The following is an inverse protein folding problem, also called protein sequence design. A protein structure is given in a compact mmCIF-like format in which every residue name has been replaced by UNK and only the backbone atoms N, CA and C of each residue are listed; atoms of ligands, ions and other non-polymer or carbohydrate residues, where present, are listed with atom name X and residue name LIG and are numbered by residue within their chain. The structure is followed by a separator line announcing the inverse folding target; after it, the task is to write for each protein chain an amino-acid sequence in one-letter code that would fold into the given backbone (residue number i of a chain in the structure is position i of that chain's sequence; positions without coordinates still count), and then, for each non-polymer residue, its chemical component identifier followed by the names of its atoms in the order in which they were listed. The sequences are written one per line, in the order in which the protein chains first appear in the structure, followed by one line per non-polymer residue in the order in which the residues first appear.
data_IF_399138481250
#
_entry.id   IF_399138481250
#
_cell.length_a   1.000
_cell.length_b   1.000
_cell.length_c   1.000
_cell.angle_alpha   90.00
_cell.angle_beta   90.00
_cell.angle_gamma   90.00
#
_symmetry.space_group_name_H-M   'P 1'
#
loop_
_entity.id
_entity.type
_entity.pdbx_description
1 polymer ?
#
# COMPACT_ATOMS: atom_id res chain seq x y z
N UNK A 1 55.35 -16.02 8.60
CA UNK A 1 55.02 -14.86 7.65
C UNK A 1 53.83 -14.59 8.37
N UNK A 2 53.05 -14.21 8.55
CA UNK A 2 52.00 -13.97 8.78
C UNK A 2 51.13 -13.02 7.70
N UNK A 3 50.32 -13.41 7.13
CA UNK A 3 49.33 -13.14 5.82
C UNK A 3 49.02 -11.20 6.35
N UNK A 4 49.22 -10.34 6.30
CA UNK A 4 48.69 -9.18 6.50
C UNK A 4 47.69 -8.37 5.89
N UNK A 5 47.90 -9.13 4.86
CA UNK A 5 46.18 -8.37 3.74
C UNK A 5 46.53 -9.26 2.48
N UNK A 6 45.24 -10.26 1.93
CA UNK A 6 44.98 -10.47 0.79
C UNK A 6 44.20 -9.16 0.11
N UNK A 7 44.94 -8.94 -1.50
CA UNK A 7 44.47 -8.10 -2.28
C UNK A 7 43.39 -8.84 -2.60
N UNK A 8 42.63 -7.62 -3.88
CA UNK A 8 41.36 -7.96 -4.07
C UNK A 8 41.55 -8.79 -5.71
N UNK A 9 42.90 -8.15 -6.05
CA UNK A 9 43.80 -9.13 -7.34
C UNK A 9 44.25 -10.37 -7.24
N UNK A 10 44.18 -10.99 -5.87
CA UNK A 10 44.70 -12.20 -5.77
C UNK A 10 43.01 -12.55 -5.11
N UNK A 11 42.02 -12.51 -5.45
CA UNK A 11 41.22 -13.18 -5.05
C UNK A 11 40.17 -13.56 -7.07
N UNK A 12 40.25 -14.64 -7.36
CA UNK A 12 39.45 -14.60 -8.49
C UNK A 12 38.10 -14.27 -8.46
N UNK A 13 36.90 -14.25 -9.06
CA UNK A 13 35.64 -13.69 -9.28
C UNK A 13 35.31 -15.19 -8.43
N UNK A 14 34.07 -15.26 -8.28
CA UNK A 14 33.18 -16.07 -7.36
C UNK A 14 34.54 -17.41 -6.86
N UNK A 15 35.66 -17.09 -6.31
CA UNK A 15 36.62 -17.33 -5.60
C UNK A 15 36.04 -18.13 -3.81
N UNK A 16 35.48 -17.21 -3.56
CA UNK A 16 34.74 -17.38 -1.91
C UNK A 16 33.18 -17.40 -2.01
N UNK A 17 33.12 -18.61 -2.07
CA UNK A 17 31.63 -19.18 -2.12
C UNK A 17 30.90 -19.35 -0.38
N UNK A 18 29.62 -20.14 -0.33
CA UNK A 18 29.66 -20.66 1.16
C UNK A 18 29.81 -21.64 1.57
N UNK A 19 30.91 -22.43 0.92
CA UNK A 19 31.64 -23.29 1.93
C UNK A 19 33.20 -22.74 2.35
N UNK A 20 33.14 -21.48 1.63
CA UNK A 20 34.22 -20.55 2.54
C UNK A 20 34.13 -19.59 3.54
N UNK A 21 33.08 -19.55 4.05
CA UNK A 21 32.32 -18.15 4.92
C UNK A 21 31.51 -19.50 5.56
N UNK A 22 32.23 -19.10 7.10
CA UNK A 22 31.93 -19.65 8.14
C UNK A 22 29.92 -19.46 8.62
N UNK A 23 29.01 -19.68 8.01
CA UNK A 23 27.79 -19.52 8.52
C UNK A 23 27.42 -19.09 9.89
N UNK A 24 27.75 -19.34 10.47
CA UNK A 24 27.58 -19.26 12.07
C UNK A 24 28.25 -18.21 12.78
N UNK A 25 29.22 -17.83 11.58
CA UNK A 25 29.66 -16.08 12.16
C UNK A 25 28.97 -15.01 11.71
N UNK A 26 29.03 -13.82 12.23
CA UNK A 26 28.73 -12.41 11.74
C UNK A 26 29.38 -11.36 11.17
N UNK A 27 29.23 -11.40 9.62
CA UNK A 27 30.27 -10.81 8.59
C UNK A 27 29.42 -9.36 9.03
N UNK A 28 30.61 -8.57 9.03
CA UNK A 28 30.06 -6.97 8.89
C UNK A 28 30.87 -6.23 7.75
N UNK A 29 29.79 -6.07 6.73
CA UNK A 29 30.31 -5.22 5.29
C UNK A 29 29.98 -3.97 5.43
N UNK A 30 31.11 -3.29 5.04
CA UNK A 30 31.07 -1.98 5.07
C UNK A 30 30.46 -1.13 3.72
N UNK A 31 30.87 -1.96 2.55
CA UNK A 31 29.97 -1.67 1.47
C UNK A 31 28.83 -1.80 1.07
N UNK A 32 27.96 -1.45 0.10
CA UNK A 32 27.03 -2.41 -0.76
C UNK A 32 26.76 -3.42 -0.83
N UNK A 33 26.22 -4.62 -0.32
CA UNK A 33 25.98 -6.05 -0.47
C UNK A 33 24.37 -6.26 -1.92
N UNK A 34 24.80 -6.20 -2.96
CA UNK A 34 24.05 -6.67 -3.83
C UNK A 34 23.71 -8.14 -3.62
N UNK A 35 22.14 -8.39 -3.85
CA UNK A 35 21.63 -9.35 -3.43
C UNK A 35 21.05 -10.10 -1.99
N UNK A 36 21.44 -9.15 -1.46
CA UNK A 36 21.80 -9.43 -0.11
C UNK A 36 19.88 -9.56 0.69
N UNK A 37 18.85 -9.90 0.32
CA UNK A 37 17.40 -10.23 0.46
C UNK A 37 16.86 -9.17 -0.43
N UNK A 38 15.39 -9.10 -0.57
CA UNK A 38 14.49 -8.79 -1.40
C UNK A 38 14.12 -7.19 -0.47
N UNK A 39 14.22 -5.91 -1.31
CA UNK A 39 14.26 -4.96 -1.60
C UNK A 39 12.63 -5.03 -1.40
N UNK A 40 11.64 -3.98 -0.33
CA UNK A 40 10.51 -3.55 -0.81
C UNK A 40 10.15 -2.46 -1.05
N UNK A 41 10.89 -2.62 -2.48
CA UNK A 41 10.33 -1.61 -3.53
C UNK A 41 9.74 -2.20 -4.60
N UNK A 42 8.44 -1.93 -5.49
CA UNK A 42 8.10 -0.41 -5.16
C UNK A 42 7.27 -0.63 -3.46
N UNK A 43 7.57 0.90 -3.18
CA UNK A 43 6.90 1.68 -1.95
C UNK A 43 6.23 2.64 -1.76
N UNK A 44 4.73 3.24 -1.83
CA UNK A 44 3.95 4.34 -2.05
C UNK A 44 3.23 4.20 -0.34
N UNK A 45 2.59 5.79 -0.38
CA UNK A 45 1.92 6.16 0.44
C UNK A 45 1.26 7.20 0.02
N UNK A 46 -0.20 7.54 -0.29
CA UNK A 46 -0.40 9.06 -0.94
C UNK A 46 -2.39 9.09 0.32
N UNK A 47 -2.51 10.21 -0.10
CA UNK A 47 -3.39 10.94 1.41
C UNK A 47 -4.42 11.79 0.79
N UNK A 48 -5.75 12.39 1.10
CA UNK A 48 -6.71 13.01 0.43
C UNK A 48 -5.86 14.84 1.05
N UNK A 49 -6.54 15.65 -0.06
CA UNK A 49 -6.25 16.99 0.87
C UNK A 49 -7.55 17.73 0.55
N UNK A 50 -8.51 17.47 -0.25
CA UNK A 50 -9.89 17.83 -0.05
C UNK A 50 -11.09 16.83 0.29
N UNK A 51 -11.74 17.42 0.65
CA UNK A 51 -12.80 16.24 1.11
C UNK A 51 -13.07 15.89 0.01
N UNK A 52 -14.12 14.97 0.01
CA UNK A 52 -15.06 14.05 -1.27
C UNK A 52 -16.68 14.21 -0.34
N UNK A 53 -17.34 14.42 -1.52
CA UNK A 53 -18.76 13.91 -0.74
C UNK A 53 -19.30 13.32 -1.87
N UNK A 54 -19.29 11.79 -1.96
CA UNK A 54 -19.60 10.76 -2.59
C UNK A 54 -21.02 10.61 -2.34
N UNK A 55 -21.74 10.82 -3.65
CA UNK A 55 -23.14 10.53 -3.15
C UNK A 55 -23.76 9.02 -3.13
N UNK A 56 -24.54 8.91 -2.29
CA UNK A 56 -25.18 7.63 -1.66
C UNK A 56 -25.23 6.02 -2.41
N UNK A 57 -25.27 4.94 -2.40
CA UNK A 57 -25.73 3.83 -2.60
C UNK A 57 -24.92 3.34 -3.89
N UNK A 58 -23.80 3.80 -3.58
CA UNK A 58 -22.99 3.71 -5.15
C UNK A 58 -21.53 3.30 -4.70
N UNK A 59 -20.82 2.83 -5.63
CA UNK A 59 -19.15 2.32 -5.10
C UNK A 59 -18.79 3.78 -6.29
N UNK A 60 -17.76 5.01 -5.23
CA UNK A 60 -17.50 6.03 -5.81
C UNK A 60 -15.37 5.77 -5.17
N UNK A 61 -14.60 5.76 -6.26
CA UNK A 61 -13.41 6.04 -6.06
C UNK A 61 -13.01 7.35 -5.29
N UNK A 62 -12.02 6.92 -4.33
CA UNK A 62 -11.82 7.89 -3.44
C UNK A 62 -10.38 8.60 -3.59
N UNK A 63 -10.13 10.00 -3.97
CA UNK A 63 -9.52 10.74 -4.31
C UNK A 63 -8.13 11.06 -3.86
N UNK A 64 -7.25 10.01 -3.45
CA UNK A 64 -5.73 9.84 -2.69
C UNK A 64 -5.44 10.87 -3.84
N UNK A 65 -5.49 12.48 -3.61
CA UNK A 65 -4.54 13.45 -4.63
C UNK A 65 -3.54 13.44 -4.23
N UNK A 66 -2.60 13.29 -2.91
CA UNK A 66 -1.48 14.07 -2.66
C UNK A 66 -0.72 12.52 -2.17
N UNK A 67 0.52 12.39 -3.14
CA UNK A 67 1.27 11.52 -2.67
C UNK A 67 2.63 12.00 -1.46
N UNK A 68 2.19 11.19 -0.28
CA UNK A 68 2.94 11.37 0.69
C UNK A 68 4.68 10.86 0.26
N UNK A 69 4.89 10.07 -0.25
CA UNK A 69 5.96 9.13 -0.72
C UNK A 69 5.61 8.50 -2.06
N UNK A 70 6.62 8.02 -3.00
CA UNK A 70 6.47 6.72 -4.23
C UNK A 70 8.44 6.91 -4.55
N UNK A 71 8.52 5.54 -3.78
CA UNK A 71 9.92 4.81 -3.87
C UNK A 71 10.69 4.65 -5.87
N UNK A 72 8.97 4.48 -6.56
CA UNK A 72 9.35 3.85 -7.95
C UNK A 72 8.21 4.93 -8.81
N UNK A 73 8.04 5.81 -8.34
CA UNK A 73 7.02 6.40 -9.58
C UNK A 73 6.15 5.92 -9.94
N UNK A 74 5.10 4.86 -8.89
CA UNK A 74 4.21 3.77 -9.63
C UNK A 74 3.02 4.74 -9.06
N UNK A 75 3.06 5.65 -8.34
CA UNK A 75 1.66 6.23 -7.90
C UNK A 75 1.55 7.47 -8.58
N UNK A 76 0.09 7.54 -9.11
CA UNK A 76 -0.54 8.81 -9.89
C UNK A 76 -1.73 9.34 -9.66
N UNK A 77 -1.13 10.63 -8.99
CA UNK A 77 -2.22 11.27 -8.37
C UNK A 77 -3.17 11.69 -9.19
N UNK A 78 -3.44 11.50 -10.27
CA UNK A 78 -4.57 11.96 -11.72
C UNK A 78 -5.30 10.91 -11.78
N UNK A 79 -4.77 9.58 -11.58
CA UNK A 79 -5.91 8.59 -11.88
C UNK A 79 -5.82 8.15 -10.33
N UNK A 80 -5.18 8.44 -9.36
CA UNK A 80 -5.58 8.15 -7.67
C UNK A 80 -5.69 6.57 -7.84
N UNK A 81 -4.45 5.72 -8.56
CA UNK A 81 -3.91 4.79 -8.00
C UNK A 81 -2.32 4.22 -7.95
N UNK A 82 -2.45 3.24 -7.73
CA UNK A 82 -1.00 2.57 -7.76
C UNK A 82 -1.01 1.78 -9.21
N UNK A 83 -0.01 1.54 -9.90
CA UNK A 83 0.08 0.63 -11.01
C UNK A 83 1.81 -0.16 -11.06
N UNK A 84 1.82 -2.00 -11.16
CA UNK A 84 2.97 -1.62 -10.68
C UNK A 84 3.58 -2.07 -12.02
N UNK A 85 4.96 -1.74 -11.38
CA UNK A 85 5.97 -0.81 -12.57
C UNK A 85 6.99 -2.40 -13.48
N UNK A 86 7.64 -2.33 -14.30
CA UNK A 86 8.13 -2.99 -15.29
C UNK A 86 9.26 -3.82 -14.44
N UNK A 87 9.19 -4.74 -14.32
CA UNK A 87 10.30 -5.77 -13.26
C UNK A 87 9.78 -5.94 -12.34
N UNK A 88 8.29 -5.70 -11.64
CA UNK A 88 8.25 -5.19 -10.44
C UNK A 88 6.67 -6.52 -10.28
N UNK A 89 6.57 -6.97 -10.81
CA UNK A 89 5.99 -8.11 -10.45
C UNK A 89 6.03 -9.16 -9.33
N UNK A 90 5.29 -9.25 -8.38
CA UNK A 90 4.91 -10.24 -6.92
C UNK A 90 4.55 -9.92 -6.16
N UNK A 91 4.34 -10.60 -4.90
CA UNK A 91 3.58 -9.87 -3.82
C UNK A 91 3.53 -8.39 -2.87
N UNK A 92 2.67 -8.33 -3.01
CA UNK A 92 2.08 -6.62 -2.21
C UNK A 92 1.34 -6.82 -1.10
N UNK A 93 1.85 -5.62 -0.03
CA UNK A 93 1.14 -5.31 1.05
C UNK A 93 0.28 -4.12 0.85
N UNK A 94 -1.08 -4.72 0.62
CA UNK A 94 -1.49 -3.32 0.29
C UNK A 94 -2.89 -2.62 1.22
N UNK A 95 -2.85 -1.52 1.85
CA UNK A 95 -3.39 -0.91 2.81
C UNK A 95 -4.14 0.10 2.63
N UNK A 96 -5.13 0.63 3.54
CA UNK A 96 -6.03 1.65 3.65
C UNK A 96 -6.90 2.36 4.73
N UNK A 97 -6.42 3.49 4.89
CA UNK A 97 -7.01 4.28 6.48
C UNK A 97 -8.25 4.90 5.85
N UNK A 98 -9.10 5.17 6.55
CA UNK A 98 -10.13 6.08 6.08
C UNK A 98 -10.89 6.61 6.35
N UNK A 99 -11.22 8.14 6.79
CA UNK A 99 -12.22 8.65 7.64
C UNK A 99 -13.49 8.61 7.04
N UNK A 100 -14.63 8.06 6.82
CA UNK A 100 -15.63 8.58 6.52
C UNK A 100 -17.19 8.61 7.44
N UNK A 101 -18.01 9.34 6.69
CA UNK A 101 -19.17 9.76 7.86
C UNK A 101 -19.82 10.69 7.18
N UNK A 102 -20.96 11.06 8.07
CA UNK A 102 -21.64 12.31 7.52
C UNK A 102 -21.76 13.45 7.57
N UNK A 103 -21.95 14.71 7.28
CA UNK A 103 -22.40 15.91 7.71
C UNK A 103 -22.97 15.98 9.04
N UNK A 104 -23.95 15.56 8.94
CA UNK A 104 -25.10 15.46 10.01
C UNK A 104 -24.74 14.50 11.26
N UNK A 105 -25.31 14.99 12.38
CA UNK A 105 -25.31 14.39 13.43
C UNK A 105 -25.73 12.65 13.29
N UNK A 106 -26.39 12.32 12.90
CA UNK A 106 -27.03 11.16 12.25
C UNK A 106 -27.09 10.89 11.19
N UNK A 107 -27.54 9.57 10.95
CA UNK A 107 -27.80 9.19 9.46
C UNK A 107 -26.72 8.35 8.85
N UNK A 108 -25.34 7.91 9.31
CA UNK A 108 -24.89 7.11 9.16
C UNK A 108 -24.90 5.57 8.92
N UNK A 109 -25.72 4.94 8.32
CA UNK A 109 -25.88 3.91 8.32
C UNK A 109 -25.09 2.94 7.91
N UNK A 110 -24.69 2.32 6.49
CA UNK A 110 -23.64 1.41 6.02
C UNK A 110 -22.34 1.99 5.16
N UNK A 111 -21.47 1.68 5.49
CA UNK A 111 -20.20 2.23 4.63
C UNK A 111 -19.19 1.19 4.13
N UNK A 112 -19.11 0.98 3.62
CA UNK A 112 -17.61 0.27 2.99
C UNK A 112 -16.78 0.72 2.28
N UNK A 113 -15.25 0.44 3.22
CA UNK A 113 -13.64 0.87 2.29
C UNK A 113 -13.56 -0.69 1.28
N UNK A 114 -13.22 -0.06 -0.38
CA UNK A 114 -12.96 -1.28 -0.55
C UNK A 114 -11.87 -1.35 -1.62
N UNK A 115 -11.62 -2.62 -1.69
CA UNK A 115 -10.20 -2.71 -2.37
C UNK A 115 -10.35 -2.93 -4.09
N UNK A 116 -10.33 -2.60 -5.32
CA UNK A 116 -10.03 -2.82 -6.51
C UNK A 116 -9.11 -2.69 -7.10
N UNK A 117 -8.67 -4.38 -7.95
CA UNK A 117 -7.46 -4.44 -8.40
C UNK A 117 -8.30 -4.65 -10.28
N UNK A 118 -7.46 -3.60 -11.07
CA UNK A 118 -7.91 -3.71 -12.34
C UNK A 118 -9.33 -2.96 -12.74
N UNK A 119 -10.03 -2.01 -11.99
CA UNK A 119 -11.48 -1.74 -12.15
C UNK A 119 -12.32 -2.60 -11.13
N UNK A 120 -11.93 -4.02 -10.99
CA UNK A 120 -12.65 -4.89 -10.18
C UNK A 120 -13.14 -4.77 -8.69
N UNK A 121 -13.92 -5.24 -7.96
CA UNK A 121 -14.00 -5.65 -6.34
C UNK A 121 -12.95 -6.85 -6.23
N UNK A 122 -12.58 -6.37 -5.53
CA UNK A 122 -11.95 -7.47 -5.03
C UNK A 122 -12.22 -8.36 -3.73
N UNK A 123 -13.51 -7.90 -3.40
CA UNK A 123 -14.16 -8.87 -1.77
C UNK A 123 -13.56 -8.46 -0.53
N UNK A 124 -12.59 -7.49 -0.74
CA UNK A 124 -11.81 -7.44 0.47
C UNK A 124 -12.46 -5.89 0.81
N UNK A 125 -12.88 -6.04 1.65
CA UNK A 125 -13.91 -4.69 2.39
C UNK A 125 -13.34 -4.38 3.75
N UNK A 126 -13.33 -3.26 4.84
CA UNK A 126 -13.98 -3.07 5.56
C UNK A 126 -15.23 -2.36 5.69
N UNK A 127 -16.33 -3.38 6.66
CA UNK A 127 -17.76 -2.52 6.29
C UNK A 127 -18.08 -2.69 7.75
N UNK A 128 -19.28 -1.77 7.95
CA UNK A 128 -19.55 -1.16 9.22
C UNK A 128 -21.17 -1.18 8.63
N UNK A 129 -22.38 -1.30 9.84
CA UNK A 129 -23.29 -1.16 9.27
C UNK A 129 -24.28 -0.96 10.90
N UNK A 130 -25.41 0.14 10.90
CA UNK A 130 -26.00 0.04 12.02
C UNK A 130 -27.26 -0.50 12.19
N UNK A 131 -27.63 -1.15 11.52
CA UNK A 131 -29.00 -1.46 10.92
C UNK A 131 -30.22 -0.47 11.02
N UNK A 132 -29.64 0.70 11.03
CA UNK A 132 -31.21 2.00 10.20
C UNK A 132 -30.83 2.70 11.89
N UNK A 133 -30.34 2.31 12.78
CA UNK A 133 -29.97 2.92 14.36
C UNK A 133 -28.61 3.85 14.18
N UNK A 134 -28.29 4.71 12.93
CA UNK A 134 -27.00 5.51 12.52
C UNK A 134 -27.81 6.72 13.77
N UNK A 135 -26.57 6.43 14.67
CA UNK A 135 -26.59 7.69 15.64
C UNK A 135 -24.96 8.13 15.50
N UNK A 136 -23.97 7.31 14.45
CA UNK A 136 -22.46 7.67 14.42
C UNK A 136 -22.57 8.61 13.38
N UNK A 137 -21.60 9.74 13.44
CA UNK A 137 -21.05 11.00 12.70
C UNK A 137 -19.95 10.49 11.75
N UNK A 138 -18.95 9.92 12.38
CA UNK A 138 -17.83 9.84 11.53
C UNK A 138 -17.48 8.01 11.91
N UNK A 139 -16.64 7.31 11.30
CA UNK A 139 -16.25 6.26 11.56
C UNK A 139 -14.96 6.05 10.49
N UNK A 140 -13.44 5.40 11.18
CA UNK A 140 -12.33 5.49 10.62
C UNK A 140 -12.18 3.83 10.32
N UNK A 141 -12.31 3.70 9.17
CA UNK A 141 -12.08 2.42 8.22
C UNK A 141 -10.66 1.89 8.01
N UNK A 142 -10.36 0.98 8.48
CA UNK A 142 -9.43 -0.15 7.99
C UNK A 142 -9.32 -1.08 7.35
N UNK A 143 -8.50 -1.04 5.92
CA UNK A 143 -8.25 -2.94 5.17
C UNK A 143 -7.13 -2.94 4.76
N UNK A 144 -6.41 -4.16 4.70
CA UNK A 144 -5.43 -4.19 3.92
C UNK A 144 -5.58 -5.94 3.72
N UNK A 145 -4.70 -6.54 2.43
CA UNK A 145 -4.66 -7.21 1.71
C UNK A 145 -3.29 -7.50 1.27
N UNK A 146 -3.29 -9.01 0.57
CA UNK A 146 -1.89 -9.16 0.48
C UNK A 146 -2.77 -10.02 -1.10
N UNK A 147 -1.70 -9.30 -2.00
CA UNK A 147 -2.03 -9.37 -3.75
C UNK A 147 -0.87 -10.27 -4.16
N UNK A 148 -0.99 -10.91 -5.22
CA UNK A 148 0.03 -11.57 -6.31
C UNK A 148 -0.49 -10.44 -7.04
N UNK A 149 0.66 -9.99 -7.71
CA UNK A 149 0.56 -8.57 -8.68
C UNK A 149 1.54 -8.71 -10.07
N UNK A 150 0.87 -8.60 -11.31
CA UNK A 150 1.65 -8.35 -12.34
C UNK A 150 2.39 -7.46 -13.22
N UNK A 151 2.73 -7.19 -13.15
CA UNK A 151 3.55 -5.63 -14.56
C UNK A 151 2.27 -5.33 -14.99
N UNK A 152 1.50 -3.89 -14.73
CA UNK A 152 0.34 -3.69 -15.33
C UNK A 152 -1.07 -3.45 -14.33
N UNK A 153 -0.74 -4.53 -13.62
CA UNK A 153 -1.96 -4.52 -12.69
C UNK A 153 -2.19 -3.22 -11.65
N UNK A 154 -2.99 -2.44 -11.59
CA UNK A 154 -3.09 -1.39 -10.57
C UNK A 154 -4.28 -1.91 -9.53
N UNK A 155 -3.91 -0.93 -8.48
CA UNK A 155 -5.01 -0.76 -7.50
C UNK A 155 -5.76 0.19 -7.38
N UNK A 156 -6.82 0.26 -6.81
CA UNK A 156 -7.22 1.50 -6.56
C UNK A 156 -8.57 1.54 -5.23
N UNK A 157 -8.86 2.62 -4.55
CA UNK A 157 -9.53 2.45 -2.97
C UNK A 157 -10.63 3.20 -3.29
N UNK A 158 -11.95 2.50 -3.12
CA UNK A 158 -13.43 2.96 -3.69
C UNK A 158 -13.78 2.84 -2.14
N UNK A 159 -15.46 3.65 -2.25
CA UNK A 159 -16.31 3.78 -1.03
C UNK A 159 -17.71 3.38 -1.40
N UNK A 160 -17.96 3.08 -0.44
CA UNK A 160 -19.64 2.60 -0.41
C UNK A 160 -20.00 3.67 0.51
N UNK A 161 -21.02 4.10 0.04
CA UNK A 161 -22.23 4.38 1.64
C UNK A 161 -23.50 4.55 1.22
N UNK A 162 -24.16 4.27 2.21
CA UNK A 162 -25.22 4.11 2.11
C UNK A 162 -26.19 5.22 3.06
N UNK A 163 -26.75 6.02 3.06
CA UNK A 163 -27.09 7.20 4.25
C UNK A 163 -28.22 8.27 3.77
N UNK A 164 -28.71 8.54 4.85
CA UNK A 164 -30.10 10.06 4.40
C UNK A 164 -29.46 11.49 4.25
N UNK A 165 -28.22 11.56 4.76
CA UNK A 165 -27.64 12.81 4.90
C UNK A 165 -26.37 12.62 3.70
N UNK A 166 -25.71 14.05 3.81
CA UNK A 166 -24.03 14.20 3.09
C UNK A 166 -22.89 13.00 3.08
N UNK A 167 -22.52 12.15 2.53
CA UNK A 167 -21.71 12.00 2.91
C UNK A 167 -20.07 12.56 2.90
N UNK A 168 -19.55 12.39 3.66
CA UNK A 168 -17.77 12.79 3.53
C UNK A 168 -17.47 11.97 3.72
N UNK A 169 -15.84 12.16 3.10
CA UNK A 169 -14.72 11.37 2.88
C UNK A 169 -13.38 12.21 3.12
N UNK A 170 -12.72 12.14 4.96
CA UNK A 170 -12.11 12.84 5.30
C UNK A 170 -10.61 13.44 4.93
N UNK A 171 -10.69 14.32 5.01
CA UNK A 171 -8.65 14.69 4.43
C UNK A 171 -7.81 14.07 5.77
N UNK A 172 -8.13 14.22 7.17
CA UNK A 172 -7.73 13.98 8.80
C UNK A 172 -7.87 12.08 8.19
N UNK A 173 -6.92 11.84 8.69
CA UNK A 173 -6.82 10.21 8.68
C UNK A 173 -6.80 9.30 8.13
N UNK A 174 -7.09 9.95 6.33
CA UNK A 174 -7.11 8.97 5.06
C UNK A 174 -5.78 8.76 4.44
N UNK A 175 -5.78 7.84 4.20
CA UNK A 175 -3.82 6.81 3.87
C UNK A 175 -4.31 6.00 2.67
N UNK A 176 -3.47 5.66 1.94
CA UNK A 176 -3.73 4.58 0.52
C UNK A 176 -2.02 4.06 0.51
N UNK A 177 -1.83 3.07 0.83
CA UNK A 177 -0.63 2.57 0.17
C UNK A 177 0.11 1.08 0.49
N UNK A 178 0.90 1.08 -0.28
CA UNK A 178 1.48 -0.26 -0.23
C UNK A 178 3.03 -0.43 -0.40
N UNK A 179 3.43 -1.90 -0.02
CA UNK A 179 5.11 -2.31 -0.51
C UNK A 179 4.76 -3.50 -1.29
N UNK A 180 6.25 -3.76 -1.85
CA UNK A 180 6.58 -5.17 -2.64
C UNK A 180 7.15 -6.02 -1.26
N UNK A 181 6.15 -7.29 -0.57
CA UNK A 181 7.00 -7.73 -0.10
C UNK A 181 7.86 -9.52 -0.65
N UNK A 182 7.57 -9.46 -2.06
CA UNK A 182 8.53 -10.49 -2.59
C UNK A 182 8.68 -10.42 -3.69
N UNK A 183 9.34 -10.84 -4.82
CA UNK A 183 9.34 -11.45 -6.07
C UNK A 183 8.84 -12.47 -6.15
#
# INVERSE_FOLDING_TARGET
MALTRIQSSSIATDAVGPTQLNEASNYAFTGTVTGAGETNTPAFEAKITTEQNPTGATNVKINFDNEIFDTASAYSTTDKRFTVPSGQAGKYFIYSSTNMGSSANSGFQTGDLKIYKNGSDQNARGHFNTNNDGNGRYYQFSIFNIFDLSVGDYIEMYCYVNQTATVEVRTAESRFGGFKISS
#
